data_IF_790865185589
#
_entry.id   IF_790865185589
#
_cell.length_a   1.000
_cell.length_b   1.000
_cell.length_c   1.000
_cell.angle_alpha   90.00
_cell.angle_beta   90.00
_cell.angle_gamma   90.00
#
_symmetry.space_group_name_H-M   'P 1'
#
loop_
_entity.id
_entity.type
_entity.pdbx_description
1 polymer ?
#
# COMPACT_ATOMS: atom_id res chain seq x y z
N UNK A 1 22.01 8.21 12.23
CA UNK A 1 20.31 7.76 12.87
C UNK A 1 20.54 6.60 11.45
N UNK A 2 20.41 5.10 11.61
CA UNK A 2 20.66 4.13 10.75
C UNK A 2 19.30 3.47 10.78
N UNK A 3 18.46 4.19 9.81
CA UNK A 3 16.99 3.56 9.20
C UNK A 3 16.82 2.44 9.20
N UNK A 4 15.98 1.46 9.81
CA UNK A 4 15.19 0.39 9.91
C UNK A 4 14.37 0.16 8.56
N UNK A 5 14.72 -0.84 8.33
CA UNK A 5 14.15 -1.48 6.81
C UNK A 5 12.25 -1.54 7.15
N UNK A 6 11.87 -0.77 7.21
CA UNK A 6 9.66 -0.97 7.59
C UNK A 6 9.45 -1.98 6.79
N UNK A 7 9.67 -2.18 5.63
CA UNK A 7 9.20 -2.86 4.68
C UNK A 7 10.36 -3.66 3.48
N UNK A 8 9.70 -4.56 2.57
CA UNK A 8 10.38 -5.15 1.11
C UNK A 8 8.90 -6.47 1.08
N UNK A 9 8.66 -6.07 -0.26
CA UNK A 9 7.81 -6.83 -1.00
C UNK A 9 7.51 -6.19 -2.99
N UNK A 10 6.69 -6.80 -3.28
CA UNK A 10 6.40 -6.28 -4.66
C UNK A 10 5.47 -5.47 -4.68
N UNK A 11 4.66 -5.05 -5.92
CA UNK A 11 3.37 -4.55 -6.42
C UNK A 11 2.27 -5.18 -6.37
N UNK A 12 2.36 -6.07 -6.19
CA UNK A 12 0.91 -7.07 -6.22
C UNK A 12 1.14 -7.86 -4.67
N UNK A 13 2.05 -7.52 -3.64
CA UNK A 13 1.54 -7.94 -2.66
C UNK A 13 1.43 -6.72 -1.34
N UNK A 14 2.13 -5.47 -2.28
CA UNK A 14 1.99 -4.00 -1.38
C UNK A 14 0.25 -3.61 -1.13
N UNK A 15 -0.50 -3.91 -2.15
CA UNK A 15 -1.77 -3.91 -1.64
C UNK A 15 -2.30 -4.93 -0.46
N UNK A 16 -1.76 -6.21 -0.33
CA UNK A 16 -2.70 -7.14 0.48
C UNK A 16 -1.80 -7.46 2.16
N UNK A 17 -0.86 -6.04 2.24
CA UNK A 17 -0.12 -6.51 3.47
C UNK A 17 -0.64 -5.71 5.24
N UNK A 18 -1.10 -6.91 5.93
CA UNK A 18 -0.87 -6.35 7.00
C UNK A 18 -0.23 -5.64 8.18
N UNK A 19 1.04 -4.97 6.91
CA UNK A 19 1.59 -3.90 7.71
C UNK A 19 1.16 -2.74 7.32
N UNK A 20 0.70 -2.37 9.12
CA UNK A 20 -0.14 -1.08 9.25
C UNK A 20 0.89 -0.26 9.11
N UNK A 21 2.14 0.20 9.19
CA UNK A 21 3.03 1.41 8.60
C UNK A 21 3.13 1.90 7.00
N UNK A 22 2.96 0.24 5.99
CA UNK A 22 2.80 0.31 4.58
C UNK A 22 1.52 0.58 4.12
N UNK A 23 0.18 0.45 5.04
CA UNK A 23 -1.11 0.71 4.75
C UNK A 23 -1.01 1.79 5.14
N UNK A 24 -0.64 2.94 6.32
CA UNK A 24 -0.46 4.11 6.72
C UNK A 24 -0.14 4.65 5.45
N UNK A 25 1.25 4.49 5.07
CA UNK A 25 2.31 5.12 3.94
C UNK A 25 1.28 5.02 2.26
N UNK A 26 0.63 4.16 2.11
CA UNK A 26 -0.23 4.26 0.92
C UNK A 26 -1.41 5.03 0.81
N UNK A 27 -1.81 4.80 2.19
CA UNK A 27 -3.42 5.35 1.92
C UNK A 27 -3.12 7.06 2.82
N UNK A 28 -1.90 7.45 2.95
CA UNK A 28 -1.78 9.04 3.39
C UNK A 28 -2.03 9.72 2.30
N UNK A 29 -2.44 8.94 0.82
CA UNK A 29 -2.26 10.09 -0.21
C UNK A 29 -3.73 9.58 -0.71
N UNK A 30 -4.23 10.92 -1.40
CA UNK A 30 -5.59 11.03 -1.82
C UNK A 30 -5.71 9.59 -3.42
N UNK A 31 -4.38 10.54 -4.23
CA UNK A 31 -4.25 9.27 -5.11
C UNK A 31 -3.90 8.02 -5.16
N UNK A 32 -3.24 7.33 -4.14
CA UNK A 32 -3.37 6.16 -4.14
C UNK A 32 -4.57 5.11 -3.03
N UNK A 33 -5.08 5.87 -2.60
CA UNK A 33 -6.78 5.65 -2.12
C UNK A 33 -7.42 5.63 -3.61
N UNK A 34 -7.41 6.50 -4.52
CA UNK A 34 -8.71 6.53 -5.65
C UNK A 34 -8.18 4.97 -6.78
N UNK A 35 -6.40 4.95 -6.83
CA UNK A 35 -5.65 3.81 -7.75
C UNK A 35 -6.28 2.64 -6.83
N UNK A 36 -6.21 1.98 -5.35
CA UNK A 36 -7.05 1.23 -5.24
C UNK A 36 -8.22 0.92 -5.18
N UNK A 37 -8.94 2.17 -5.26
CA UNK A 37 -10.41 1.91 -5.52
C UNK A 37 -10.32 0.77 -6.88
N UNK A 38 -10.44 1.62 -8.11
CA UNK A 38 -10.04 1.62 -9.13
C UNK A 38 -9.70 -0.30 -9.28
N UNK A 39 -8.95 -0.18 -9.06
CA UNK A 39 -7.81 -2.07 -9.00
C UNK A 39 -9.27 -2.68 -8.08
N UNK A 40 -9.73 -2.40 -7.23
CA UNK A 40 -10.59 -3.24 -6.65
C UNK A 40 -12.08 -3.66 -7.57
N UNK A 41 -12.66 -2.13 -8.18
CA UNK A 41 -13.85 -1.83 -9.11
C UNK A 41 -13.77 -3.10 -10.69
N UNK A 42 -12.22 -3.13 -10.56
CA UNK A 42 -12.43 -3.74 -12.08
C UNK A 42 -11.49 -5.33 -11.64
N UNK A 43 -11.93 -5.66 -10.40
CA UNK A 43 -11.76 -7.12 -10.07
C UNK A 43 -13.40 -7.72 -9.36
N UNK A 44 -14.23 -7.08 -9.12
CA UNK A 44 -15.84 -7.36 -9.45
C UNK A 44 -16.11 -7.60 -10.95
#
# INVERSE_FOLDING_TARGET
KDGEKAWEGSKETIFKTDNKVVTDFVYSSNLFKKVRQMYIDENE
#
